data_IF_826823412789
#
_entry.id   IF_826823412789
#
_cell.length_a   1.000
_cell.length_b   1.000
_cell.length_c   1.000
_cell.angle_alpha   90.00
_cell.angle_beta   90.00
_cell.angle_gamma   90.00
#
_symmetry.space_group_name_H-M   'P 1'
#
loop_
_entity.id
_entity.type
_entity.pdbx_description
1 polymer ?
#
# COMPACT_ATOMS: atom_id res chain seq x y z
N UNK A 1 23.33 7.78 -1.93
CA UNK A 1 21.92 8.15 -0.85
C UNK A 1 22.87 9.55 -0.02
N UNK A 2 21.99 10.90 -0.14
CA UNK A 2 22.45 12.30 0.57
C UNK A 2 22.86 11.79 2.11
N UNK A 3 24.20 12.13 2.31
CA UNK A 3 24.54 12.61 3.54
C UNK A 3 24.91 13.67 3.94
N UNK A 4 24.76 14.44 5.20
CA UNK A 4 25.37 15.44 5.57
C UNK A 4 26.40 15.27 6.67
N UNK A 5 27.34 15.83 7.13
CA UNK A 5 27.94 15.75 8.24
C UNK A 5 28.22 17.23 8.75
N UNK A 6 27.76 17.34 10.11
CA UNK A 6 28.43 18.13 10.90
C UNK A 6 29.17 18.24 11.98
N UNK A 7 30.15 19.32 12.14
CA UNK A 7 31.12 19.50 13.34
C UNK A 7 32.29 19.01 12.89
N UNK A 8 33.61 19.27 13.89
CA UNK A 8 34.67 19.18 13.39
C UNK A 8 35.40 18.56 14.38
N UNK A 9 34.86 18.09 15.40
CA UNK A 9 35.80 17.32 16.59
C UNK A 9 35.88 15.77 16.65
N UNK A 10 36.97 15.18 16.77
CA UNK A 10 37.22 13.71 16.85
C UNK A 10 36.00 13.20 17.47
N UNK A 11 35.74 11.85 17.57
CA UNK A 11 34.73 11.30 18.71
C UNK A 11 35.03 11.06 20.16
N UNK A 12 34.77 11.21 20.70
CA UNK A 12 34.39 11.82 22.43
C UNK A 12 33.82 10.97 23.35
N UNK A 13 32.91 10.32 22.87
CA UNK A 13 31.52 9.43 23.55
C UNK A 13 32.28 7.92 23.40
N UNK A 14 31.99 7.90 24.65
CA UNK A 14 32.59 6.22 25.16
C UNK A 14 31.23 5.55 25.93
N UNK A 15 30.86 4.22 25.14
CA UNK A 15 29.97 4.25 25.52
C UNK A 15 30.37 2.78 26.80
N UNK A 16 29.82 2.61 28.21
CA UNK A 16 30.36 1.60 29.27
C UNK A 16 29.14 1.15 29.72
N UNK A 17 29.11 -0.18 29.49
CA UNK A 17 27.41 -0.28 29.84
C UNK A 17 26.37 -0.09 29.20
N UNK A 18 25.35 0.91 29.86
CA UNK A 18 24.35 1.58 29.44
C UNK A 18 24.33 2.78 29.35
N UNK A 19 26.18 3.29 29.91
CA UNK A 19 26.12 4.95 30.49
C UNK A 19 27.14 5.53 28.81
N UNK A 20 27.08 6.31 28.77
CA UNK A 20 27.75 7.10 27.73
C UNK A 20 28.61 8.16 28.83
N UNK A 21 30.02 8.23 28.13
CA UNK A 21 30.95 8.65 29.03
C UNK A 21 31.37 9.96 27.93
N UNK A 22 31.76 11.07 28.14
CA UNK A 22 32.29 12.16 27.70
C UNK A 22 33.55 12.09 27.86
N UNK A 23 34.67 12.16 27.33
CA UNK A 23 35.45 12.27 27.16
C UNK A 23 36.27 13.44 27.44
N UNK A 24 36.02 14.74 27.63
CA UNK A 24 36.16 16.31 28.02
C UNK A 24 37.16 16.72 28.79
N UNK A 25 38.14 16.01 29.60
CA UNK A 25 39.09 15.96 30.17
C UNK A 25 38.81 16.66 31.63
N UNK A 26 37.01 16.72 31.93
CA UNK A 26 36.78 17.49 33.15
C UNK A 26 35.82 16.17 34.02
N UNK A 27 35.49 16.08 35.12
CA UNK A 27 34.34 15.24 35.55
C UNK A 27 33.01 15.86 34.84
N UNK A 28 32.27 15.09 34.73
CA UNK A 28 31.05 15.84 34.66
C UNK A 28 30.04 16.14 35.70
N UNK A 29 29.82 16.79 35.22
CA UNK A 29 28.53 17.82 36.07
C UNK A 29 27.28 17.35 35.91
N UNK A 30 26.84 16.84 34.71
CA UNK A 30 25.62 16.72 34.67
C UNK A 30 25.19 15.24 34.29
N UNK A 31 23.70 14.01 34.36
CA UNK A 31 23.74 13.18 34.35
C UNK A 31 22.14 13.65 33.46
N UNK A 32 22.23 12.93 32.34
CA UNK A 32 20.86 12.74 31.34
C UNK A 32 20.55 11.70 31.51
N UNK A 33 18.73 11.10 31.81
CA UNK A 33 19.03 9.73 31.81
C UNK A 33 17.85 9.50 30.43
N UNK A 34 17.62 8.47 29.52
CA UNK A 34 16.97 8.65 29.05
C UNK A 34 16.05 6.87 28.31
N UNK A 35 15.14 6.73 29.24
CA UNK A 35 14.83 4.95 29.67
C UNK A 35 16.14 4.54 30.37
N UNK A 36 16.49 3.05 29.53
CA UNK A 36 17.45 2.75 30.29
C UNK A 36 19.03 3.38 30.36
N UNK A 37 19.19 4.38 29.21
CA UNK A 37 20.85 4.72 28.89
C UNK A 37 21.33 6.10 29.52
N UNK A 38 21.77 6.40 30.29
CA UNK A 38 22.33 7.24 30.96
C UNK A 38 24.00 7.95 30.05
N UNK A 39 23.55 9.87 30.02
CA UNK A 39 24.59 10.08 29.50
C UNK A 39 25.02 11.20 30.58
N UNK A 40 26.68 11.03 30.79
CA UNK A 40 27.37 11.68 31.93
C UNK A 40 28.03 13.03 30.82
N UNK A 41 27.61 13.89 31.08
CA UNK A 41 28.12 15.07 30.08
C UNK A 41 28.14 16.41 30.77
N UNK A 42 28.18 17.76 30.06
CA UNK A 42 28.85 19.07 30.65
C UNK A 42 27.58 19.80 30.59
N UNK A 43 27.41 21.00 31.65
CA UNK A 43 26.39 21.33 31.41
C UNK A 43 26.64 22.45 30.39
N UNK A 44 28.03 23.39 30.06
CA UNK A 44 28.19 24.44 29.40
C UNK A 44 27.82 24.19 27.36
N UNK A 45 27.85 23.03 27.54
CA UNK A 45 27.86 22.54 25.85
C UNK A 45 26.50 21.99 25.71
N UNK A 46 25.36 21.38 26.68
CA UNK A 46 23.57 21.31 26.50
C UNK A 46 23.50 23.10 26.55
N UNK A 47 23.77 23.54 27.31
CA UNK A 47 22.60 25.09 27.79
C UNK A 47 23.00 25.98 26.34
N UNK A 48 24.23 25.95 25.34
CA UNK A 48 24.78 26.86 24.85
C UNK A 48 23.75 26.15 23.41
N UNK A 49 23.32 25.50 23.83
CA UNK A 49 22.53 24.98 22.15
C UNK A 49 20.56 24.31 22.36
N UNK A 50 20.25 24.34 24.03
CA UNK A 50 18.41 23.82 23.78
C UNK A 50 18.41 25.18 24.50
N UNK A 51 17.01 25.56 24.61
CA UNK A 51 16.19 26.24 25.56
C UNK A 51 15.50 25.06 26.77
N UNK A 52 15.16 24.36 26.59
CA UNK A 52 14.76 23.61 27.35
C UNK A 52 15.67 22.95 28.09
N UNK A 53 17.04 22.35 27.77
CA UNK A 53 17.78 22.49 28.79
C UNK A 53 18.54 23.65 29.94
N UNK A 54 18.33 24.64 29.11
CA UNK A 54 18.63 25.82 29.89
C UNK A 54 17.36 26.25 31.36
N UNK A 55 16.25 25.62 30.59
CA UNK A 55 15.27 25.67 32.19
C UNK A 55 15.57 24.89 32.63
N UNK A 56 15.55 23.62 32.65
CA UNK A 56 15.55 22.17 33.11
C UNK A 56 16.83 22.40 34.26
N UNK A 57 17.92 22.81 33.45
CA UNK A 57 19.55 22.98 34.40
C UNK A 57 19.37 24.57 35.86
N UNK A 58 18.57 25.06 35.18
CA UNK A 58 18.43 26.35 35.90
C UNK A 58 17.22 25.88 37.34
N UNK A 59 16.47 25.29 37.09
CA UNK A 59 14.99 24.30 38.15
C UNK A 59 16.01 23.71 38.97
N UNK A 60 17.27 22.74 38.63
CA UNK A 60 18.26 21.88 39.20
C UNK A 60 19.17 22.40 40.22
N UNK A 61 19.54 24.08 40.02
CA UNK A 61 20.54 24.25 40.69
C UNK A 61 20.71 24.87 42.15
N UNK A 62 20.70 23.20 43.23
CA UNK A 62 21.13 23.43 44.29
C UNK A 62 22.45 23.51 44.32
N UNK A 63 23.26 23.82 45.50
CA UNK A 63 24.50 24.17 45.00
C UNK A 63 26.13 23.26 44.88
N UNK A 64 25.93 21.88 45.18
CA UNK A 64 26.75 20.92 45.68
C UNK A 64 26.81 19.72 44.59
N UNK A 65 25.74 19.09 44.16
CA UNK A 65 25.44 18.26 44.14
C UNK A 65 25.39 17.72 42.34
N UNK A 66 25.71 16.61 41.65
CA UNK A 66 25.97 16.31 40.31
C UNK A 66 24.49 16.16 39.54
N UNK A 67 23.99 17.03 38.95
CA UNK A 67 22.42 17.39 38.69
C UNK A 67 21.92 16.04 37.87
N UNK A 68 20.71 15.16 38.18
CA UNK A 68 20.45 14.06 37.50
C UNK A 68 18.91 15.02 36.73
N UNK A 69 19.30 14.87 35.72
CA UNK A 69 17.84 14.80 34.49
C UNK A 69 16.78 13.67 33.78
N UNK A 70 15.85 13.28 33.82
CA UNK A 70 15.30 12.45 33.01
C UNK A 70 14.00 13.13 32.15
N UNK A 71 14.69 12.51 30.64
CA UNK A 71 14.20 13.07 29.42
C UNK A 71 13.25 11.57 28.78
N UNK A 72 12.42 11.45 29.73
CA UNK A 72 11.64 9.71 29.16
C UNK A 72 11.51 10.12 27.69
N UNK A 73 10.38 11.13 27.79
CA UNK A 73 9.18 11.66 26.22
C UNK A 73 10.64 11.68 24.99
N UNK A 74 12.06 12.20 25.07
CA UNK A 74 12.32 12.30 23.89
C UNK A 74 12.23 11.60 22.72
N UNK A 75 11.47 12.04 21.65
CA UNK A 75 11.37 11.48 20.02
C UNK A 75 12.69 10.84 20.02
N UNK A 76 12.65 9.36 19.34
CA UNK A 76 13.69 8.88 19.32
C UNK A 76 14.90 8.88 20.32
N UNK A 77 14.33 8.60 21.39
CA UNK A 77 14.94 8.22 22.46
C UNK A 77 16.74 8.78 22.69
N UNK A 78 17.06 7.56 23.29
CA UNK A 78 18.82 7.61 23.50
C UNK A 78 19.44 7.97 22.21
N UNK A 79 18.96 7.12 21.32
CA UNK A 79 19.87 6.89 19.99
C UNK A 79 19.69 8.73 19.26
N UNK A 80 18.75 9.29 19.70
CA UNK A 80 18.38 10.78 18.70
C UNK A 80 18.86 11.24 19.73
N UNK A 81 19.47 11.19 20.74
CA UNK A 81 19.82 12.04 22.40
C UNK A 81 21.26 12.06 21.83
N UNK A 82 22.51 10.65 21.40
CA UNK A 82 23.31 10.67 21.21
C UNK A 82 23.76 11.51 20.29
N UNK A 83 23.23 11.70 19.27
CA UNK A 83 23.62 12.75 17.90
C UNK A 83 23.40 14.16 18.55
N UNK A 84 22.35 14.82 19.14
CA UNK A 84 22.29 15.80 19.97
C UNK A 84 23.29 16.22 20.97
N UNK A 85 23.40 15.17 21.36
CA UNK A 85 24.74 15.67 22.37
C UNK A 85 26.01 15.56 21.84
N UNK A 86 26.50 14.88 20.60
CA UNK A 86 27.66 15.00 19.54
C UNK A 86 27.55 16.45 19.08
N UNK A 87 26.38 16.62 18.71
CA UNK A 87 26.50 18.03 17.68
C UNK A 87 26.59 19.43 19.04
N UNK A 88 26.10 19.52 19.99
CA UNK A 88 26.45 20.16 21.17
C UNK A 88 27.97 20.41 21.63
N UNK A 89 28.64 19.03 21.25
CA UNK A 89 29.56 19.62 21.75
C UNK A 89 30.38 19.72 20.32
N UNK A 90 30.18 19.54 19.35
CA UNK A 90 30.91 19.84 18.18
C UNK A 90 31.33 18.59 17.19
N UNK A 91 31.10 17.61 18.05
CA UNK A 91 31.67 16.28 17.88
C UNK A 91 31.19 15.90 16.20
N UNK A 92 31.87 15.33 15.24
CA UNK A 92 31.22 14.66 14.13
C UNK A 92 30.04 13.89 13.91
N UNK A 93 28.87 14.59 13.67
CA UNK A 93 28.03 13.55 13.33
C UNK A 93 27.60 13.51 11.64
N UNK A 94 26.82 12.36 11.07
CA UNK A 94 26.74 12.32 9.93
C UNK A 94 25.25 12.17 10.20
N UNK A 95 24.40 12.96 9.25
CA UNK A 95 22.73 13.20 9.07
C UNK A 95 22.46 12.35 8.15
N UNK A 96 21.61 11.21 8.04
CA UNK A 96 21.09 10.59 6.63
C UNK A 96 19.35 10.22 7.10
N UNK A 97 19.14 9.89 6.10
CA UNK A 97 17.66 9.39 5.37
C UNK A 97 17.00 8.55 7.22
N UNK A 98 17.87 7.70 7.22
CA UNK A 98 17.28 7.16 8.98
C UNK A 98 17.87 7.24 9.68
N UNK A 99 18.03 8.99 10.02
CA UNK A 99 18.25 9.23 11.90
C UNK A 99 17.95 11.17 11.78
N UNK A 100 17.51 11.62 10.18
CA UNK A 100 16.95 12.81 10.53
C UNK A 100 15.80 12.80 10.66
N UNK A 101 14.97 12.34 10.82
CA UNK A 101 13.87 12.49 11.19
C UNK A 101 13.43 12.42 12.94
N UNK A 102 13.85 11.03 13.53
CA UNK A 102 14.06 11.30 14.78
C UNK A 102 14.85 12.53 15.40
N UNK A 103 16.19 12.53 14.66
CA UNK A 103 16.74 13.92 14.80
C UNK A 103 15.98 15.44 14.97
N UNK A 104 15.30 15.76 13.96
CA UNK A 104 14.81 16.61 13.77
C UNK A 104 13.31 17.09 15.03
N UNK A 105 13.13 15.90 15.43
CA UNK A 105 11.77 15.70 16.32
C UNK A 105 12.20 15.88 17.75
N UNK A 106 13.59 15.31 17.67
CA UNK A 106 14.23 16.06 18.98
C UNK A 106 14.87 17.19 19.43
N UNK A 107 15.71 17.68 18.45
CA UNK A 107 15.99 18.98 17.79
C UNK A 107 14.28 20.10 18.40
N UNK A 108 13.65 19.54 17.76
CA UNK A 108 12.19 20.58 18.04
C UNK A 108 11.97 20.33 20.00
N UNK A 109 12.01 19.27 20.26
CA UNK A 109 11.52 18.91 21.73
C UNK A 109 11.86 19.44 22.23
N UNK A 110 13.37 19.35 22.08
CA UNK A 110 14.87 20.41 23.05
C UNK A 110 14.66 22.32 22.76
N UNK A 111 14.10 22.24 22.06
CA UNK A 111 13.80 24.12 20.91
C UNK A 111 15.23 24.11 20.67
N UNK A 112 15.98 23.35 20.03
CA UNK A 112 17.09 24.11 19.11
C UNK A 112 17.37 24.81 18.05
N UNK A 113 16.38 25.89 18.74
CA UNK A 113 16.30 26.98 17.94
C UNK A 113 17.94 27.95 17.69
N UNK A 114 17.61 28.87 16.42
CA UNK A 114 19.16 29.75 16.37
C UNK A 114 19.49 30.91 16.94
N UNK A 115 18.12 30.89 18.24
CA UNK A 115 18.41 31.88 19.07
C UNK A 115 19.39 31.53 20.26
N UNK A 116 20.01 30.11 20.41
CA UNK A 116 20.48 29.21 20.69
C UNK A 116 21.76 28.96 20.63
N UNK A 117 22.29 29.50 19.14
CA UNK A 117 23.59 29.51 18.29
C UNK A 117 23.31 29.44 16.95
N UNK A 118 23.89 30.34 16.32
CA UNK A 118 24.01 29.98 14.81
C UNK A 118 23.84 28.47 14.62
N UNK A 119 23.39 28.00 13.04
CA UNK A 119 23.70 26.72 12.55
C UNK A 119 23.01 25.79 13.89
N UNK A 120 22.14 26.19 14.57
CA UNK A 120 21.59 25.09 15.48
C UNK A 120 20.73 23.82 14.58
N UNK A 121 20.36 23.04 15.57
CA UNK A 121 20.18 21.56 14.70
C UNK A 121 18.86 21.52 13.94
N UNK A 122 17.52 22.44 14.59
CA UNK A 122 16.58 22.42 13.76
C UNK A 122 16.94 22.62 12.08
N UNK A 123 17.61 24.04 12.02
CA UNK A 123 17.75 24.35 10.70
C UNK A 123 18.41 23.58 10.10
N UNK A 124 19.93 22.72 10.42
CA UNK A 124 20.61 21.75 9.78
C UNK A 124 19.45 20.24 9.21
N UNK A 125 19.07 20.15 10.20
CA UNK A 125 18.07 19.12 10.27
C UNK A 125 16.98 19.42 8.84
N UNK A 126 16.26 20.44 8.55
CA UNK A 126 15.36 20.77 8.16
C UNK A 126 15.88 21.06 6.61
N UNK A 127 17.26 22.29 6.64
CA UNK A 127 17.74 21.64 5.40
C UNK A 127 18.49 20.93 4.89
N UNK A 128 18.72 19.83 5.71
CA UNK A 128 18.69 18.59 4.97
C UNK A 128 17.65 17.17 4.50
N UNK A 129 16.49 17.47 5.54
CA UNK A 129 15.31 17.09 5.30
C UNK A 129 14.82 17.32 3.72
N UNK A 130 14.83 18.72 3.21
CA UNK A 130 14.84 19.29 1.92
C UNK A 130 15.60 19.02 0.79
N UNK A 131 16.60 18.25 1.01
CA UNK A 131 17.55 16.77 -0.11
C UNK A 131 17.12 15.78 0.12
N UNK A 132 16.84 15.26 1.30
CA UNK A 132 16.12 14.05 1.44
C UNK A 132 14.87 13.94 0.50
N UNK A 133 13.47 14.90 0.83
CA UNK A 133 12.49 15.06 -0.14
C UNK A 133 13.29 15.03 -1.81
N UNK A 134 14.12 15.35 -2.12
CA UNK A 134 14.66 15.24 -3.71
C UNK A 134 14.85 14.03 -4.11
N UNK A 135 15.23 13.09 -3.63
CA UNK A 135 15.42 11.84 -3.48
C UNK A 135 14.46 10.65 -3.52
N UNK A 136 14.01 9.66 -4.64
CA UNK A 136 12.87 8.56 -4.02
C UNK A 136 13.25 7.62 -2.83
N UNK A 137 14.22 7.29 -3.00
CA UNK A 137 15.12 6.14 -1.82
C UNK A 137 14.87 6.95 -0.14
N UNK A 138 15.60 7.98 -0.53
CA UNK A 138 15.60 8.64 1.07
C UNK A 138 14.56 8.83 1.50
N UNK A 139 13.84 9.73 0.37
CA UNK A 139 12.32 9.88 1.71
C UNK A 139 11.59 8.88 2.25
N UNK A 140 11.50 7.82 0.78
CA UNK A 140 10.87 6.92 1.20
C UNK A 140 11.56 5.83 2.79
N UNK A 141 12.97 5.70 3.13
CA UNK A 141 13.58 5.56 4.44
C UNK A 141 13.20 6.58 5.16
N UNK A 142 12.91 7.97 5.21
CA UNK A 142 12.74 8.73 6.14
C UNK A 142 11.10 8.61 6.54
N UNK A 143 10.22 8.08 5.41
CA UNK A 143 8.76 8.35 5.66
C UNK A 143 8.32 7.11 6.95
N UNK A 144 9.47 6.05 6.57
CA UNK A 144 9.32 4.68 7.27
C UNK A 144 10.20 5.04 8.76
N UNK A 145 11.12 5.61 8.81
CA UNK A 145 11.42 6.25 10.23
C UNK A 145 10.64 7.13 11.19
N UNK A 146 9.10 7.97 10.51
CA UNK A 146 8.56 8.49 10.81
C UNK A 146 7.48 8.05 12.07
N UNK A 147 7.58 6.01 12.09
CA UNK A 147 7.06 5.61 12.38
C UNK A 147 7.32 5.53 14.02
N UNK A 148 8.40 5.66 14.43
CA UNK A 148 9.49 5.79 15.81
C UNK A 148 8.77 6.83 16.25
N UNK A 149 8.25 7.93 15.60
CA UNK A 149 7.86 9.34 16.24
C UNK A 149 6.79 9.67 15.75
N UNK A 150 5.84 9.39 15.76
CA UNK A 150 4.79 9.66 14.94
C UNK A 150 3.64 10.78 14.95
N UNK A 151 3.44 11.13 16.80
CA UNK A 151 2.82 12.20 16.99
C UNK A 151 3.79 13.40 16.48
N UNK A 152 5.34 13.40 16.94
CA UNK A 152 6.05 14.81 16.42
C UNK A 152 6.49 15.23 15.11
N UNK A 153 6.26 13.61 14.39
CA UNK A 153 6.45 13.46 12.76
C UNK A 153 5.46 14.46 12.08
N UNK A 154 4.24 14.00 12.30
CA UNK A 154 2.77 14.90 11.97
C UNK A 154 2.30 16.13 12.40
N UNK A 155 2.82 16.44 13.78
CA UNK A 155 2.72 18.53 13.88
C UNK A 155 3.96 18.64 13.11
N UNK A 156 5.22 18.07 12.78
CA UNK A 156 6.21 18.98 11.96
C UNK A 156 5.92 18.73 10.71
N UNK A 157 4.83 18.04 10.58
CA UNK A 157 4.50 17.73 8.56
C UNK A 157 5.18 16.72 7.65
N UNK A 158 6.07 16.10 8.20
CA UNK A 158 7.43 15.55 7.82
C UNK A 158 6.66 14.02 6.61
N UNK A 159 5.82 13.74 7.61
CA UNK A 159 4.66 12.29 7.06
C UNK A 159 4.28 12.76 5.46
N UNK A 160 3.33 14.29 5.43
CA UNK A 160 2.76 14.69 4.64
C UNK A 160 3.93 15.30 3.55
N UNK A 161 4.99 15.88 3.60
CA UNK A 161 5.99 16.28 2.38
C UNK A 161 6.71 14.91 2.29
N UNK A 162 7.04 13.66 3.01
CA UNK A 162 7.21 12.91 2.47
C UNK A 162 6.35 12.20 1.46
N UNK A 163 5.06 11.59 2.01
CA UNK A 163 4.01 11.42 0.73
C UNK A 163 4.01 12.21 -0.85
N UNK A 164 3.64 13.81 -0.03
CA UNK A 164 3.80 14.56 -1.11
C UNK A 164 5.24 14.31 -2.08
N UNK A 165 6.17 14.01 -1.66
CA UNK A 165 7.33 14.34 -2.79
C UNK A 165 7.44 12.81 -3.39
N UNK A 166 6.94 11.57 -2.84
CA UNK A 166 6.99 10.68 -3.57
C UNK A 166 5.66 10.44 -4.71
N UNK A 167 4.46 10.86 -4.24
CA UNK A 167 3.44 11.04 -5.07
C UNK A 167 3.69 11.95 -6.12
N UNK A 168 4.55 13.28 -6.15
CA UNK A 168 5.03 13.95 -7.19
C UNK A 168 5.77 13.01 -8.19
N UNK A 169 6.80 12.46 -7.35
CA UNK A 169 7.58 11.48 -8.52
C UNK A 169 7.02 9.89 -9.20
N UNK A 170 5.69 9.70 -8.88
CA UNK A 170 5.12 8.55 -9.19
C UNK A 170 3.81 9.52 -10.31
N UNK A 171 3.43 10.56 -10.15
CA UNK A 171 2.73 10.91 -11.24
C UNK A 171 3.48 11.83 -11.85
N UNK A 172 4.09 12.63 -12.15
CA UNK A 172 5.15 13.58 -13.09
C UNK A 172 6.24 12.64 -13.02
N UNK A 173 6.07 11.68 -14.97
CA UNK A 173 7.04 10.96 -15.00
C UNK A 173 7.99 11.87 -15.46
N UNK A 174 7.73 12.98 -15.96
CA UNK A 174 8.81 13.47 -16.74
C UNK A 174 9.88 13.98 -15.06
N UNK A 175 9.76 14.34 -13.73
CA UNK A 175 10.95 14.62 -13.09
C UNK A 175 11.46 13.03 -12.67
N UNK A 176 11.42 12.17 -13.10
CA UNK A 176 11.84 10.97 -12.79
C UNK A 176 13.41 10.60 -14.04
N UNK A 177 13.11 11.32 -15.13
CA UNK A 177 14.36 10.71 -15.80
C UNK A 177 15.86 11.89 -15.53
N UNK A 178 16.36 12.08 -14.48
CA UNK A 178 17.74 12.19 -14.29
C UNK A 178 18.23 10.88 -13.96
N UNK A 179 19.28 10.64 -14.90
CA UNK A 179 19.98 9.15 -14.82
C UNK A 179 20.91 9.91 -13.75
N UNK A 180 20.85 8.51 -12.75
CA UNK A 180 21.77 8.18 -11.63
C UNK A 180 22.80 7.44 -12.51
N UNK A 181 23.82 8.42 -13.24
CA UNK A 181 25.05 7.63 -13.66
C UNK A 181 25.72 7.88 -12.61
N UNK A 182 26.36 7.00 -12.18
CA UNK A 182 27.63 6.68 -11.79
C UNK A 182 28.47 5.45 -12.55
N UNK A 183 28.91 6.13 -13.42
CA UNK A 183 30.13 5.90 -14.43
C UNK A 183 30.78 6.32 -15.35
N UNK A 184 32.34 6.96 -15.20
CA UNK A 184 32.69 7.83 -16.08
C UNK A 184 33.62 7.30 -17.28
N UNK A 185 33.94 8.28 -18.33
CA UNK A 185 34.72 8.03 -19.47
C UNK A 185 34.21 7.43 -20.74
N UNK A 186 34.02 7.71 -21.80
CA UNK A 186 35.02 8.90 -22.57
C UNK A 186 34.09 9.42 -23.70
N UNK A 187 34.47 10.53 -24.23
CA UNK A 187 33.64 11.40 -25.30
C UNK A 187 33.24 10.44 -27.02
N UNK A 188 32.64 10.53 -27.68
CA UNK A 188 32.60 11.23 -29.08
C UNK A 188 31.70 10.43 -29.82
N UNK A 189 30.98 11.37 -30.76
CA UNK A 189 30.43 11.12 -32.46
C UNK A 189 29.42 10.52 -33.01
N UNK A 190 28.59 10.32 -33.47
CA UNK A 190 27.32 10.10 -34.42
C UNK A 190 28.09 8.52 -35.08
N UNK A 191 27.00 7.98 -35.53
CA UNK A 191 26.61 7.15 -36.61
C UNK A 191 27.15 5.38 -36.11
N UNK A 192 25.89 4.69 -36.77
CA UNK A 192 25.55 3.17 -36.73
C UNK A 192 26.38 2.12 -36.30
N UNK A 193 26.02 1.58 -35.32
CA UNK A 193 26.07 -0.25 -36.37
C UNK A 193 25.34 -0.84 -35.39
N UNK A 194 24.42 -1.87 -35.48
CA UNK A 194 23.68 -3.15 -34.97
C UNK A 194 24.81 -4.24 -35.22
N UNK A 195 24.32 -4.98 -34.09
CA UNK A 195 25.24 -6.06 -33.83
C UNK A 195 24.41 -6.74 -32.66
N UNK A 196 24.46 -8.77 -32.85
CA UNK A 196 23.88 -9.43 -31.96
C UNK A 196 22.43 -9.74 -31.65
N UNK A 197 21.41 -10.14 -32.20
CA UNK A 197 19.76 -10.93 -31.86
C UNK A 197 20.27 -11.89 -30.71
N UNK A 198 20.14 -11.06 -29.59
CA UNK A 198 19.89 -11.78 -28.45
C UNK A 198 18.99 -10.50 -28.20
N UNK A 199 17.55 -11.06 -28.16
CA UNK A 199 16.21 -10.37 -27.39
C UNK A 199 16.67 -10.26 -26.02
N UNK A 200 18.05 -9.59 -25.40
CA UNK A 200 17.21 -9.31 -23.94
C UNK A 200 16.35 -8.25 -24.20
N UNK A 201 14.96 -9.23 -23.86
CA UNK A 201 14.07 -7.55 -23.61
C UNK A 201 13.86 -7.29 -22.27
N UNK A 202 14.10 -6.14 -22.39
CA UNK A 202 14.32 -5.68 -20.97
C UNK A 202 13.52 -5.28 -20.56
N UNK A 203 13.09 -6.05 -19.71
CA UNK A 203 11.80 -6.30 -18.43
C UNK A 203 11.39 -5.25 -18.76
N UNK A 204 10.51 -4.90 -18.92
CA UNK A 204 10.05 -3.53 -18.96
C UNK A 204 9.82 -2.47 -18.10
N UNK A 205 10.82 -1.56 -17.82
CA UNK A 205 10.95 -0.70 -17.02
C UNK A 205 9.26 -0.16 -16.84
N UNK A 206 8.26 -0.87 -16.05
CA UNK A 206 6.96 -0.66 -16.55
C UNK A 206 6.48 0.44 -15.55
N UNK A 207 5.52 1.04 -15.94
CA UNK A 207 4.45 2.00 -15.02
C UNK A 207 4.15 1.50 -13.75
N UNK A 208 5.18 0.11 -13.52
CA UNK A 208 5.03 -0.04 -12.13
C UNK A 208 6.02 -0.62 -11.00
N UNK A 209 7.38 0.29 -11.63
CA UNK A 209 8.67 0.09 -10.80
C UNK A 209 8.81 0.67 -9.33
N UNK A 210 7.32 1.30 -8.83
CA UNK A 210 7.65 1.71 -7.51
C UNK A 210 6.88 0.65 -6.58
N UNK A 211 6.00 -0.40 -7.26
CA UNK A 211 5.05 -0.96 -6.21
C UNK A 211 5.68 -1.82 -5.26
N UNK A 212 7.00 -2.25 -5.46
CA UNK A 212 7.98 -3.00 -4.94
C UNK A 212 7.78 -2.18 -3.18
N UNK A 213 8.69 -0.95 -3.87
CA UNK A 213 9.03 -0.27 -2.74
C UNK A 213 8.25 0.48 -1.70
N UNK A 214 6.88 0.94 -2.18
CA UNK A 214 5.55 1.62 -1.88
C UNK A 214 5.14 0.47 -0.81
N UNK A 215 4.79 -0.98 -1.67
CA UNK A 215 4.32 -1.92 -0.95
C UNK A 215 5.25 -2.04 0.23
N UNK A 216 6.14 -1.71 0.79
CA UNK A 216 6.84 -2.26 2.25
C UNK A 216 6.59 -1.09 3.11
N UNK A 217 5.70 -0.02 2.58
CA UNK A 217 5.04 0.60 4.03
C UNK A 217 3.97 -0.09 4.74
N UNK A 218 3.81 0.48 5.77
CA UNK A 218 2.46 -0.01 6.79
C UNK A 218 1.21 0.55 5.82
N UNK A 219 -0.40 -0.30 6.56
CA UNK A 219 -1.29 0.11 5.83
C UNK A 219 -1.61 1.49 5.80
N UNK A 220 -0.94 2.55 7.41
CA UNK A 220 -1.51 3.46 7.52
C UNK A 220 -0.86 4.48 6.51
N UNK A 221 0.37 4.16 6.53
CA UNK A 221 1.20 5.23 5.75
C UNK A 221 0.83 5.01 3.73
N UNK A 222 0.35 3.70 3.93
CA UNK A 222 0.28 3.05 2.11
C UNK A 222 -0.79 3.78 1.81
N UNK A 223 -2.18 3.79 2.57
CA UNK A 223 -3.64 4.41 2.56
C UNK A 223 -3.06 6.02 2.05
N UNK A 224 -2.17 6.79 3.15
CA UNK A 224 -2.15 7.78 2.60
C UNK A 224 -1.58 8.51 1.32
N UNK A 225 -0.68 7.75 1.23
CA UNK A 225 0.08 7.35 -0.18
C UNK A 225 -1.20 7.54 -1.48
N UNK A 226 -1.96 6.21 -1.63
CA UNK A 226 -2.93 6.21 -2.38
C UNK A 226 -3.80 7.31 -2.52
N UNK A 227 -4.22 7.90 -1.61
CA UNK A 227 -5.70 8.54 -1.42
C UNK A 227 -4.71 9.93 -2.24
N UNK A 228 -3.13 10.60 -1.87
CA UNK A 228 -2.73 11.96 -2.39
C UNK A 228 -2.10 11.38 -3.96
N UNK A 229 -2.49 10.13 -4.61
CA UNK A 229 -1.89 9.61 -5.68
C UNK A 229 -3.27 9.71 -6.53
N UNK A 230 -4.53 9.98 -5.78
CA UNK A 230 -5.53 9.75 -6.17
C UNK A 230 -6.27 11.08 -5.95
N UNK A 231 -5.85 11.66 -4.98
CA UNK A 231 -6.15 13.63 -5.54
C UNK A 231 -5.32 13.99 -6.72
N UNK A 232 -4.13 13.62 -7.33
CA UNK A 232 -3.21 14.34 -8.20
C UNK A 232 -3.44 13.66 -9.68
N UNK A 233 -4.72 12.76 -9.47
CA UNK A 233 -5.44 12.42 -10.64
C UNK A 233 -5.06 11.35 -11.23
N UNK A 234 -3.95 10.69 -10.94
CA UNK A 234 -3.11 9.57 -11.06
C UNK A 234 -4.30 8.49 -11.72
N UNK A 235 -3.65 7.71 -13.05
CA UNK A 235 -4.38 7.19 -13.94
C UNK A 235 -5.25 5.42 -13.05
N UNK A 236 -6.25 5.19 -12.85
CA UNK A 236 -6.97 4.48 -12.16
C UNK A 236 -6.53 2.94 -12.28
N UNK A 237 -6.07 2.92 -13.32
CA UNK A 237 -5.30 1.62 -13.66
C UNK A 237 -4.07 1.48 -12.73
N UNK A 238 -3.08 2.27 -12.68
CA UNK A 238 -1.87 2.38 -11.59
C UNK A 238 -2.50 2.37 -10.27
N UNK A 239 -3.73 3.12 -9.60
CA UNK A 239 -4.00 2.99 -8.51
C UNK A 239 -4.98 1.43 -8.40
N UNK A 240 -5.00 0.80 -8.84
CA UNK A 240 -5.54 -0.44 -8.83
C UNK A 240 -4.36 -1.58 -9.13
N UNK A 241 -3.50 -1.12 -9.69
CA UNK A 241 -1.85 -2.41 -10.03
C UNK A 241 -1.38 -2.81 -8.80
N UNK A 242 -1.19 -1.03 -8.39
CA UNK A 242 -0.41 -1.12 -6.82
C UNK A 242 -1.25 -1.88 -5.58
N UNK A 243 -2.85 -1.52 -5.74
CA UNK A 243 -3.58 -2.05 -4.50
C UNK A 243 -3.88 -3.71 -5.07
N UNK A 244 -3.72 -4.07 -6.12
CA UNK A 244 -3.04 -5.68 -6.33
C UNK A 244 -2.21 -5.98 -5.89
N UNK A 245 -1.26 -5.44 -5.83
CA UNK A 245 0.41 -5.81 -6.01
C UNK A 245 0.24 -5.88 -4.04
N UNK A 246 0.20 -4.84 -3.30
CA UNK A 246 -0.07 -4.63 -2.00
C UNK A 246 -0.58 -5.78 -1.07
N UNK A 247 -2.10 -6.04 -1.90
CA UNK A 247 -3.23 -6.97 -1.38
C UNK A 247 -2.34 -8.36 -1.65
N UNK A 248 -1.88 -8.82 -2.54
CA UNK A 248 -1.02 -10.16 -2.71
C UNK A 248 -0.27 -10.33 -1.74
N UNK A 249 0.70 -9.32 -1.32
CA UNK A 249 1.88 -9.14 -0.86
C UNK A 249 1.35 -9.46 0.53
N UNK A 250 0.45 -8.69 1.12
CA UNK A 250 0.32 -8.87 2.65
C UNK A 250 -0.66 -9.51 3.19
N UNK A 251 -1.60 -10.62 2.10
CA UNK A 251 -2.92 -10.97 2.48
C UNK A 251 -2.42 -12.49 2.03
N UNK A 252 -1.98 -13.68 2.71
CA UNK A 252 -1.51 -15.06 2.35
C UNK A 252 -2.87 -15.62 1.60
N UNK A 253 -3.67 -15.39 1.75
CA UNK A 253 -4.68 -15.93 0.80
C UNK A 253 -5.12 -15.73 -0.35
N UNK A 254 -4.16 -14.26 -0.79
CA UNK A 254 -4.32 -13.74 -2.15
C UNK A 254 -3.29 -14.27 -3.17
N UNK A 255 -2.20 -14.66 -2.23
CA UNK A 255 -0.71 -14.68 -2.44
C UNK A 255 -0.24 -16.25 -2.98
N UNK A 256 -1.22 -17.29 -2.00
CA UNK A 256 -1.54 -18.54 -2.50
C UNK A 256 -2.05 -19.13 -3.34
N UNK A 257 -1.51 -19.58 -4.71
CA UNK A 257 -2.16 -20.36 -6.09
C UNK A 257 -1.78 -21.98 -5.53
N UNK A 258 -3.18 -22.67 -5.73
CA UNK A 258 -3.37 -23.80 -4.90
C UNK A 258 -2.74 -24.35 -6.53
N UNK A 259 -2.13 -24.20 -6.92
CA UNK A 259 -1.44 -25.33 -8.21
C UNK A 259 -0.82 -26.12 -7.77
N UNK A 260 -1.16 -27.76 -7.77
CA UNK A 260 -0.85 -29.20 -7.90
C UNK A 260 0.73 -29.40 -6.70
N UNK A 261 0.55 -30.50 -6.53
CA UNK A 261 1.70 -31.38 -5.88
C UNK A 261 2.89 -31.31 -6.80
N UNK A 262 4.20 -30.55 -6.26
CA UNK A 262 5.31 -31.43 -6.40
C UNK A 262 6.77 -30.93 -5.65
N UNK A 263 7.21 -31.87 -5.08
CA UNK A 263 8.37 -31.21 -3.86
C UNK A 263 9.23 -30.22 -4.19
N UNK A 264 9.79 -30.15 -2.89
CA UNK A 264 11.15 -29.30 -3.07
C UNK A 264 11.52 -27.81 -3.67
N UNK A 265 11.08 -26.93 -2.80
CA UNK A 265 11.93 -25.41 -3.03
C UNK A 265 12.03 -25.13 -1.39
N UNK A 266 13.09 -24.57 -0.73
CA UNK A 266 13.29 -24.10 0.58
C UNK A 266 12.44 -22.88 0.86
N UNK A 267 11.81 -22.75 2.07
CA UNK A 267 10.65 -21.47 2.21
C UNK A 267 11.98 -20.78 3.10
N UNK A 268 12.09 -19.82 1.92
CA UNK A 268 12.51 -18.03 2.67
C UNK A 268 11.56 -18.07 3.82
N UNK A 269 11.19 -18.23 4.65
CA UNK A 269 10.72 -17.86 5.81
C UNK A 269 11.24 -16.58 6.34
N UNK A 270 10.86 -15.36 6.04
CA UNK A 270 10.91 -14.01 6.60
C UNK A 270 10.23 -13.96 7.56
N UNK A 271 10.53 -13.56 8.50
CA UNK A 271 10.60 -13.28 10.16
C UNK A 271 9.41 -12.37 10.43
N UNK A 272 8.29 -12.41 9.63
CA UNK A 272 7.24 -12.07 9.90
C UNK A 272 5.51 -12.76 10.34
N UNK A 273 5.39 -12.59 11.27
CA UNK A 273 4.53 -13.24 11.94
C UNK A 273 3.05 -13.03 10.80
N UNK A 274 2.76 -13.98 10.91
CA UNK A 274 1.33 -14.12 9.94
C UNK A 274 0.47 -13.00 10.90
N UNK A 275 -0.13 -11.79 9.82
CA UNK A 275 -0.96 -10.82 10.57
C UNK A 275 -1.94 -11.68 11.08
N UNK A 276 -2.88 -10.91 11.94
CA UNK A 276 -4.05 -11.66 12.80
C UNK A 276 -4.98 -11.59 11.59
N UNK A 277 -5.90 -12.28 11.65
CA UNK A 277 -7.16 -12.26 11.14
C UNK A 277 -7.75 -11.41 11.18
N UNK A 278 -8.10 -10.29 12.03
CA UNK A 278 -8.73 -8.75 12.87
C UNK A 278 -7.81 -8.19 11.46
N UNK A 279 -6.07 -8.09 11.61
CA UNK A 279 -4.95 -7.14 10.68
C UNK A 279 -5.68 -7.48 9.25
N UNK A 280 -5.88 -9.05 8.58
CA UNK A 280 -6.29 -8.70 7.64
C UNK A 280 -7.60 -8.52 6.96
N UNK A 281 -8.43 -8.88 8.38
CA UNK A 281 -9.67 -7.97 7.95
C UNK A 281 -9.80 -6.10 7.53
N UNK A 282 -8.96 -5.98 7.94
CA UNK A 282 -8.95 -4.53 8.23
C UNK A 282 -7.91 -3.91 7.09
N UNK A 283 -7.31 -4.85 6.86
CA UNK A 283 -6.70 -4.75 5.42
C UNK A 283 -7.42 -5.01 3.91
N UNK A 284 -7.86 -5.91 3.99
CA UNK A 284 -9.01 -5.88 2.35
C UNK A 284 -10.08 -4.69 3.12
N UNK A 285 -10.64 -4.68 3.87
CA UNK A 285 -11.66 -3.44 3.57
C UNK A 285 -11.40 -2.00 3.35
N UNK A 286 -9.99 -1.45 3.83
CA UNK A 286 -8.99 -0.42 3.52
C UNK A 286 -8.53 -0.64 1.93
N UNK A 287 -7.98 -1.67 1.55
CA UNK A 287 -8.01 -1.78 -0.19
C UNK A 287 -9.17 -1.90 -1.10
N UNK A 288 -10.44 -2.12 -0.55
CA UNK A 288 -11.73 -2.22 -1.27
C UNK A 288 -12.38 -0.73 -1.16
N UNK A 289 -12.10 -0.12 -0.01
CA UNK A 289 -12.81 1.38 -0.09
C UNK A 289 -11.78 1.86 -1.29
N UNK A 290 -10.17 1.75 -1.15
CA UNK A 290 -9.59 2.78 -2.01
C UNK A 290 -9.53 2.54 -3.26
N UNK A 291 -10.08 1.24 -3.72
CA UNK A 291 -10.06 1.09 -5.28
C UNK A 291 -10.79 1.84 -6.02
N UNK A 292 -10.49 2.43 -7.11
CA UNK A 292 -11.03 3.21 -8.31
C UNK A 292 -12.71 2.33 -8.87
N UNK A 293 -13.82 3.07 -8.66
CA UNK A 293 -14.86 2.68 -9.17
C UNK A 293 -15.56 2.21 -10.79
N UNK A 294 -14.44 2.39 -11.51
CA UNK A 294 -14.32 2.05 -13.29
C UNK A 294 -13.84 0.76 -13.42
N UNK A 295 -14.58 0.34 -14.56
CA UNK A 295 -14.60 -0.48 -15.14
C UNK A 295 -13.12 -1.17 -15.45
N UNK A 296 -13.04 -2.76 -15.56
CA UNK A 296 -12.01 -3.39 -16.17
C UNK A 296 -10.44 -2.80 -15.37
N UNK A 297 -10.78 -2.33 -14.31
CA UNK A 297 -9.12 -2.03 -13.70
C UNK A 297 -8.49 -2.79 -12.53
N UNK A 298 -9.15 -3.77 -12.51
CA UNK A 298 -9.16 -4.96 -11.46
C UNK A 298 -9.29 -6.10 -12.06
N UNK A 299 -8.02 -7.65 -11.98
CA UNK A 299 -8.24 -8.70 -12.77
C UNK A 299 -9.65 -8.90 -11.95
N UNK A 300 -10.11 -9.70 -12.89
CA UNK A 300 -12.11 -10.83 -12.01
C UNK A 300 -11.95 -12.13 -11.24
N UNK A 301 -10.30 -12.22 -11.15
CA UNK A 301 -9.84 -13.60 -10.86
C UNK A 301 -9.63 -12.57 -9.48
N UNK A 302 -8.84 -11.59 -9.14
CA UNK A 302 -8.54 -10.76 -7.86
C UNK A 302 -9.50 -10.46 -7.02
N UNK A 303 -10.99 -9.94 -7.61
CA UNK A 303 -12.28 -9.53 -7.11
C UNK A 303 -12.49 -10.75 -6.21
N UNK A 304 -12.86 -11.83 -7.15
CA UNK A 304 -13.78 -12.95 -6.50
C UNK A 304 -12.29 -13.76 -5.24
N UNK A 305 -11.20 -13.58 -5.54
CA UNK A 305 -10.14 -14.11 -4.78
C UNK A 305 -10.37 -12.77 -3.36
N UNK A 306 -10.09 -11.95 -3.32
CA UNK A 306 -10.76 -10.88 -2.47
C UNK A 306 -12.05 -11.31 -2.01
N UNK A 307 -13.50 -11.44 -2.96
CA UNK A 307 -14.86 -11.63 -1.72
C UNK A 307 -14.49 -12.76 -0.82
N UNK A 308 -14.20 -14.17 -1.43
CA UNK A 308 -13.71 -15.19 -0.88
C UNK A 308 -13.00 -14.98 0.58
N UNK A 309 -11.82 -14.07 0.36
CA UNK A 309 -10.94 -13.48 1.75
C UNK A 309 -11.92 -12.95 2.38
N UNK A 310 -12.64 -11.76 2.26
CA UNK A 310 -13.48 -10.87 3.08
C UNK A 310 -14.40 -11.76 3.68
N UNK A 311 -15.03 -12.80 3.22
CA UNK A 311 -16.27 -13.57 3.66
C UNK A 311 -16.02 -14.66 4.84
N UNK A 312 -14.74 -14.90 4.20
CA UNK A 312 -13.82 -15.94 5.22
C UNK A 312 -13.24 -15.28 6.84
N UNK A 313 -12.91 -13.87 6.36
CA UNK A 313 -12.84 -13.21 7.49
C UNK A 313 -13.58 -12.59 8.25
N UNK A 314 -15.05 -12.67 7.49
CA UNK A 314 -16.25 -11.61 8.38
C UNK A 314 -16.04 -10.60 8.30
N UNK A 315 -15.61 -9.86 6.93
CA UNK A 315 -15.66 -8.54 6.76
C UNK A 315 -16.99 -7.85 7.00
N UNK A 316 -16.58 -6.16 6.87
CA UNK A 316 -18.32 -5.73 7.12
C UNK A 316 -18.92 -6.12 5.34
N UNK A 317 -20.49 -5.91 5.20
CA UNK A 317 -21.76 -6.38 4.58
C UNK A 317 -21.00 -5.07 3.38
N UNK A 318 -20.73 -3.76 3.69
CA UNK A 318 -20.57 -3.11 2.66
C UNK A 318 -18.82 -3.51 1.50
N UNK A 319 -18.19 -4.21 2.30
CA UNK A 319 -17.00 -4.16 1.80
C UNK A 319 -17.09 -5.89 1.19
N UNK A 320 -18.26 -6.75 1.01
CA UNK A 320 -18.58 -7.70 0.32
C UNK A 320 -19.07 -7.28 -0.71
N UNK A 321 -20.86 -5.93 -0.53
CA UNK A 321 -21.54 -5.72 -1.24
C UNK A 321 -20.55 -4.60 -2.49
N UNK A 322 -19.62 -3.94 -2.31
CA UNK A 322 -18.82 -3.05 -3.26
C UNK A 322 -18.17 -4.64 -3.83
N UNK A 323 -17.74 -5.28 -3.53
CA UNK A 323 -16.80 -6.70 -4.48
C UNK A 323 -17.79 -6.83 -5.33
N UNK A 324 -18.91 -7.57 -4.98
CA UNK A 324 -19.70 -8.34 -5.72
C UNK A 324 -20.21 -6.98 -6.96
N UNK A 325 -20.72 -5.90 -6.58
CA UNK A 325 -21.15 -5.06 -7.17
C UNK A 325 -19.61 -4.86 -8.64
N UNK A 326 -18.97 -4.74 -8.42
CA UNK A 326 -17.46 -4.64 -8.95
C UNK A 326 -17.28 -5.94 -10.06
N UNK A 327 -17.56 -6.60 -9.21
CA UNK A 327 -17.61 -8.83 -9.86
C UNK A 327 -18.76 -8.31 -10.82
N UNK A 328 -19.86 -7.86 -11.09
CA UNK A 328 -20.75 -7.68 -11.35
C UNK A 328 -20.44 -7.22 -12.90
N UNK A 329 -20.25 -5.69 -12.65
CA UNK A 329 -20.00 -4.57 -13.43
C UNK A 329 -19.18 -5.23 -14.63
N UNK A 330 -18.04 -5.90 -13.94
CA UNK A 330 -16.89 -6.58 -15.01
C UNK A 330 -17.36 -7.56 -16.10
N UNK A 331 -18.43 -8.69 -15.43
CA UNK A 331 -19.07 -9.84 -16.04
C UNK A 331 -19.56 -9.49 -17.09
N UNK A 332 -20.62 -8.41 -16.28
CA UNK A 332 -21.68 -7.56 -17.70
C UNK A 332 -20.86 -7.20 -18.79
N UNK A 333 -19.77 -6.50 -19.03
CA UNK A 333 -19.02 -6.02 -20.22
C UNK A 333 -18.63 -7.09 -20.92
N UNK A 334 -18.50 -8.44 -20.41
CA UNK A 334 -18.12 -9.98 -21.23
C UNK A 334 -19.52 -9.94 -22.26
N UNK A 335 -20.71 -10.25 -21.53
CA UNK A 335 -21.53 -10.32 -22.13
C UNK A 335 -21.80 -9.65 -23.65
N UNK A 336 -20.87 -8.17 -24.03
CA UNK A 336 -21.29 -7.76 -25.60
C UNK A 336 -20.78 -9.07 -26.26
N UNK A 337 -20.21 -10.25 -26.16
CA UNK A 337 -19.35 -11.53 -27.24
C UNK A 337 -20.76 -11.97 -27.60
N UNK A 338 -22.01 -11.72 -26.42
CA UNK A 338 -23.28 -12.54 -27.12
C UNK A 338 -23.63 -12.00 -27.89
N UNK A 339 -23.54 -10.57 -28.59
CA UNK A 339 -23.73 -9.99 -29.82
C UNK A 339 -23.94 -9.97 -31.09
N UNK A 340 -22.08 -10.57 -31.49
CA UNK A 340 -21.48 -11.21 -32.30
C UNK A 340 -21.61 -12.81 -32.91
N UNK A 341 -22.81 -13.56 -31.85
CA UNK A 341 -22.98 -14.62 -32.14
C UNK A 341 -24.63 -14.71 -32.78
N UNK A 342 -25.29 -13.62 -32.37
CA UNK A 342 -26.65 -13.86 -33.36
C UNK A 342 -26.54 -13.28 -34.58
N UNK A 343 -25.65 -13.06 -35.59
CA UNK A 343 -25.36 -12.71 -37.14
C UNK A 343 -25.17 -13.97 -37.94
N UNK A 344 -25.20 -15.01 -36.87
CA UNK A 344 -25.23 -16.39 -38.14
C UNK A 344 -27.11 -16.38 -38.33
N UNK A 345 -27.68 -16.24 -39.58
CA UNK A 345 -28.55 -16.34 -40.25
C UNK A 345 -27.73 -17.03 -41.35
N UNK A 346 -28.01 -18.52 -41.38
CA UNK A 346 -27.10 -18.87 -42.94
C UNK A 346 -27.71 -19.19 -44.10
N UNK A 347 -29.12 -18.68 -44.13
CA UNK A 347 -30.13 -18.86 -45.59
C UNK A 347 -30.48 -17.62 -45.52
N UNK A 348 -29.95 -16.31 -46.47
CA UNK A 348 -30.53 -15.61 -47.64
C UNK A 348 -29.25 -14.96 -47.92
N UNK A 349 -28.94 -14.87 -48.95
CA UNK A 349 -27.59 -14.14 -50.06
C UNK A 349 -26.90 -15.20 -50.66
N UNK A 350 -26.91 -15.72 -51.19
CA UNK A 350 -25.89 -16.96 -52.69
C UNK A 350 -26.85 -16.06 -53.97
N UNK A 351 -26.38 -14.71 -54.05
CA UNK A 351 -26.24 -14.25 -55.62
C UNK A 351 -25.74 -13.01 -55.44
N UNK A 352 -24.60 -13.40 -56.37
CA UNK A 352 -23.55 -12.42 -57.37
C UNK A 352 -22.52 -11.82 -55.94
N UNK A 353 -20.98 -12.20 -56.00
CA UNK A 353 -20.54 -11.54 -57.15
C UNK A 353 -19.17 -13.03 -57.63
N UNK A 354 -19.00 -13.46 -59.10
CA UNK A 354 -18.06 -13.66 -59.78
C UNK A 354 -17.01 -12.66 -59.63
N UNK A 355 -15.46 -12.92 -59.31
CA UNK A 355 -14.09 -12.44 -60.18
C UNK A 355 -14.12 -11.25 -59.39
N UNK A 356 -12.90 -11.08 -58.56
CA UNK A 356 -11.57 -11.92 -59.86
C UNK A 356 -10.39 -11.85 -58.65
N UNK A 357 -9.20 -12.18 -58.77
CA UNK A 357 -8.45 -12.68 -58.30
C UNK A 357 -7.57 -11.75 -57.52
N UNK A 358 -7.47 -11.72 -55.76
CA UNK A 358 -6.03 -11.45 -55.59
C UNK A 358 -5.62 -12.28 -53.91
N UNK A 359 -4.57 -12.75 -53.75
CA UNK A 359 -4.53 -13.27 -52.77
C UNK A 359 -3.79 -12.46 -51.35
N UNK A 360 -4.40 -13.08 -50.67
CA UNK A 360 -4.52 -11.97 -49.30
C UNK A 360 -2.46 -12.14 -49.16
N UNK A 361 -2.05 -11.09 -48.26
CA UNK A 361 -0.54 -11.10 -47.82
C UNK A 361 -0.88 -12.23 -46.50
N UNK A 362 0.21 -13.06 -46.22
CA UNK A 362 0.75 -13.73 -45.43
C UNK A 362 0.59 -13.46 -43.36
N UNK A 363 0.08 -11.99 -43.74
CA UNK A 363 0.28 -11.13 -42.30
C UNK A 363 -1.26 -11.71 -41.72
N UNK A 364 -2.36 -11.57 -42.47
CA UNK A 364 -3.84 -11.44 -41.85
C UNK A 364 -4.22 -12.97 -40.70
N UNK A 365 -3.49 -14.09 -41.09
CA UNK A 365 -3.88 -15.25 -41.00
C UNK A 365 -3.31 -15.48 -39.59
N UNK A 366 -2.04 -15.18 -39.93
CA UNK A 366 -1.35 -14.95 -37.89
C UNK A 366 -2.28 -13.88 -36.81
N UNK A 367 -2.52 -13.06 -37.85
CA UNK A 367 -3.56 -12.00 -36.55
C UNK A 367 -4.70 -12.21 -36.09
N UNK A 368 -5.34 -13.44 -36.94
CA UNK A 368 -6.44 -14.40 -36.44
C UNK A 368 -6.54 -15.32 -35.61
N UNK A 369 -5.45 -16.26 -36.06
CA UNK A 369 -4.75 -16.96 -34.92
C UNK A 369 -4.47 -16.57 -33.55
N UNK A 370 -3.39 -15.31 -33.31
CA UNK A 370 -3.14 -14.83 -32.36
C UNK A 370 -4.69 -14.40 -31.51
N UNK A 371 -5.59 -13.77 -32.01
CA UNK A 371 -7.20 -13.48 -31.67
C UNK A 371 -7.87 -14.27 -31.44
N UNK A 372 -7.60 -15.88 -32.03
CA UNK A 372 -8.69 -17.10 -31.81
C UNK A 372 -8.12 -17.50 -30.34
N UNK A 373 -6.86 -17.49 -30.49
CA UNK A 373 -5.95 -18.07 -29.25
C UNK A 373 -6.41 -17.09 -27.72
N UNK A 374 -6.24 -15.92 -27.91
CA UNK A 374 -7.11 -15.11 -26.98
C UNK A 374 -8.32 -15.10 -26.41
N UNK A 375 -9.05 -15.32 -27.30
CA UNK A 375 -10.58 -15.66 -27.20
C UNK A 375 -11.02 -17.14 -26.82
N UNK A 376 -9.99 -17.86 -26.98
CA UNK A 376 -10.31 -19.87 -26.36
C UNK A 376 -9.64 -19.57 -25.14
N UNK A 377 -8.30 -18.31 -24.57
CA UNK A 377 -7.70 -18.03 -23.19
C UNK A 377 -8.92 -17.56 -22.71
N UNK A 378 -9.25 -16.22 -22.99
CA UNK A 378 -10.82 -15.91 -22.36
C UNK A 378 -11.77 -16.06 -22.04
N UNK A 379 -11.90 -17.94 -23.08
CA UNK A 379 -13.06 -18.11 -22.85
C UNK A 379 -12.91 -19.67 -21.82
N UNK A 380 -11.80 -20.01 -21.74
CA UNK A 380 -11.65 -20.94 -20.54
C UNK A 380 -11.13 -19.87 -19.33
N UNK A 381 -10.32 -18.74 -18.95
CA UNK A 381 -10.95 -17.95 -17.99
C UNK A 381 -12.55 -18.01 -17.72
N UNK A 382 -13.37 -17.58 -18.33
CA UNK A 382 -14.36 -17.43 -18.13
C UNK A 382 -15.31 -18.40 -17.61
N UNK A 383 -14.99 -19.83 -17.99
CA UNK A 383 -15.22 -21.19 -17.76
C UNK A 383 -14.71 -21.41 -16.38
N UNK A 384 -13.63 -20.78 -15.89
CA UNK A 384 -12.96 -21.20 -14.81
C UNK A 384 -13.51 -20.68 -14.10
N UNK A 385 -13.79 -18.90 -14.44
CA UNK A 385 -14.60 -18.44 -13.45
C UNK A 385 -16.31 -18.28 -13.29
N UNK A 386 -16.69 -18.97 -14.39
CA UNK A 386 -18.35 -19.83 -14.12
C UNK A 386 -18.38 -21.32 -13.06
N UNK A 387 -16.95 -22.31 -12.74
CA UNK A 387 -17.01 -22.91 -12.29
C UNK A 387 -17.02 -22.73 -10.67
N UNK A 388 -15.59 -21.69 -10.32
CA UNK A 388 -15.60 -21.44 -9.17
C UNK A 388 -16.49 -20.29 -8.88
N UNK A 389 -17.35 -19.99 -9.21
CA UNK A 389 -18.78 -19.08 -9.01
C UNK A 389 -19.71 -20.37 -8.40
N UNK A 390 -19.56 -21.19 -9.39
CA UNK A 390 -20.53 -22.51 -8.95
C UNK A 390 -20.18 -23.63 -8.00
N UNK A 391 -19.20 -23.43 -7.30
CA UNK A 391 -18.45 -23.90 -6.51
C UNK A 391 -18.71 -23.04 -5.27
N UNK A 392 -18.57 -22.07 -5.27
CA UNK A 392 -18.85 -21.12 -4.00
C UNK A 392 -20.75 -20.91 -3.87
N UNK A 393 -21.17 -21.16 -5.13
CA UNK A 393 -22.62 -21.31 -4.65
C UNK A 393 -23.16 -22.65 -4.16
N UNK A 394 -22.38 -24.13 -3.99
CA UNK A 394 -22.88 -25.22 -3.27
C UNK A 394 -21.90 -25.17 -1.71
N UNK A 395 -21.18 -23.83 -1.55
CA UNK A 395 -20.96 -23.35 0.30
C UNK A 395 -22.14 -23.04 0.61
N UNK A 396 -23.06 -23.30 1.00
CA UNK A 396 -24.27 -22.75 2.56
C UNK A 396 -24.84 -21.23 1.83
N UNK A 397 -26.19 -21.45 1.55
CA UNK A 397 -27.51 -20.30 1.75
C UNK A 397 -27.74 -18.76 1.77
N UNK A 398 -26.47 -18.33 1.73
CA UNK A 398 -26.78 -16.66 2.00
C UNK A 398 -26.97 -16.06 0.24
N UNK A 399 -26.54 -16.94 -1.01
CA UNK A 399 -26.81 -16.32 -2.30
C UNK A 399 -28.25 -16.39 -2.70
N UNK A 400 -29.23 -16.90 -2.43
CA UNK A 400 -30.56 -17.36 -2.76
C UNK A 400 -31.32 -16.00 -2.36
N UNK A 401 -30.69 -14.98 -1.36
CA UNK A 401 -31.38 -13.82 -1.24
C UNK A 401 -30.76 -12.57 -2.30
N UNK A 402 -29.83 -12.70 -2.98
CA UNK A 402 -29.01 -12.10 -4.02
C UNK A 402 -29.67 -12.36 -5.57
N UNK A 403 -29.97 -13.42 -5.90
CA UNK A 403 -30.87 -13.76 -6.68
C UNK A 403 -32.44 -13.51 -7.21
N UNK A 404 -32.78 -13.16 -5.87
CA UNK A 404 -34.29 -12.57 -5.57
C UNK A 404 -33.83 -11.15 -6.03
N UNK A 405 -32.71 -10.56 -5.75
CA UNK A 405 -32.25 -9.02 -5.54
C UNK A 405 -32.02 -8.62 -7.24
N UNK A 406 -31.67 -9.43 -7.93
CA UNK A 406 -30.97 -9.73 -9.47
C UNK A 406 -32.00 -9.42 -10.54
N UNK A 407 -33.68 -9.71 -10.52
CA UNK A 407 -34.28 -10.26 -11.06
C UNK A 407 -34.09 -10.55 -12.62
N UNK A 408 -33.11 -11.84 -12.22
CA UNK A 408 -32.89 -12.76 -13.02
C UNK A 408 -33.92 -13.95 -13.23
N UNK A 409 -34.89 -13.90 -13.53
CA UNK A 409 -35.68 -15.51 -13.89
C UNK A 409 -34.90 -16.35 -14.68
N UNK A 410 -34.49 -17.17 -13.85
CA UNK A 410 -34.03 -18.44 -14.84
C UNK A 410 -35.05 -18.96 -15.57
N UNK A 411 -35.20 -18.94 -17.70
CA UNK A 411 -36.48 -19.29 -17.77
C UNK A 411 -35.86 -20.93 -18.16
N UNK A 412 -36.87 -22.04 -17.78
CA UNK A 412 -36.16 -22.98 -17.62
C UNK A 412 -36.88 -23.62 -19.14
N UNK A 413 -35.73 -24.14 -19.89
CA UNK A 413 -35.58 -25.14 -21.15
C UNK A 413 -37.07 -26.40 -21.00
N UNK A 414 -38.04 -26.53 -22.17
CA UNK A 414 -38.69 -27.18 -22.03
C UNK A 414 -38.26 -28.61 -22.41
N UNK A 415 -39.24 -29.31 -21.47
CA UNK A 415 -38.84 -30.98 -20.84
C UNK A 415 -40.27 -31.49 -22.18
N UNK A 416 -39.55 -31.92 -23.26
CA UNK A 416 -40.77 -33.32 -23.44
C UNK A 416 -40.95 -34.30 -23.06
N UNK A 417 -42.18 -34.75 -22.10
CA UNK A 417 -42.71 -35.73 -22.03
C UNK A 417 -44.54 -35.82 -22.07
N UNK A 418 -44.74 -36.43 -23.04
CA UNK A 418 -46.62 -36.39 -23.10
C UNK A 418 -46.86 -37.52 -22.28
N UNK A 419 -48.03 -37.48 -21.52
CA UNK A 419 -49.06 -38.47 -21.24
C UNK A 419 -50.10 -37.69 -20.76
N UNK A 420 -51.15 -37.65 -21.08
CA UNK A 420 -52.77 -38.22 -20.66
C UNK A 420 -53.58 -37.87 -19.34
N UNK A 421 -54.47 -37.76 -19.33
CA UNK A 421 -55.87 -36.99 -19.69
C UNK A 421 -56.55 -37.49 -17.70
N UNK A 422 -57.15 -36.18 -17.23
CA UNK A 422 -58.36 -36.44 -16.47
C UNK A 422 -58.67 -36.99 -14.74
N UNK A 423 -59.50 -36.10 -14.51
CA UNK A 423 -60.31 -34.96 -14.08
C UNK A 423 -60.46 -34.88 -12.82
N UNK A 424 -60.67 -33.55 -12.32
CA UNK A 424 -61.17 -32.89 -10.87
C UNK A 424 -62.17 -33.51 -10.06
N UNK A 425 -62.03 -32.99 -8.99
CA UNK A 425 -63.21 -32.65 -7.85
C UNK A 425 -63.03 -31.45 -7.08
N UNK A 426 -64.23 -30.67 -7.24
CA UNK A 426 -64.95 -29.28 -6.54
C UNK A 426 -64.49 -29.71 -5.05
N UNK A 427 -64.65 -27.84 -4.90
CA UNK A 427 -65.33 -27.35 -3.52
C UNK A 427 -64.46 -27.35 -1.80
N UNK A 428 -64.94 -26.20 -1.17
CA UNK A 428 -65.96 -25.64 -1.44
C UNK A 428 -65.59 -23.90 0.08
N UNK A 429 -65.73 -23.07 -0.32
CA UNK A 429 -65.95 -21.80 0.60
C UNK A 429 -65.33 -21.83 1.34
N UNK A 430 -64.85 -20.24 2.25
CA UNK A 430 -64.72 -19.50 3.23
C UNK A 430 -65.96 -18.71 3.63
N UNK A 431 -66.06 -18.59 4.88
CA UNK A 431 -65.48 -16.85 4.79
C UNK A 431 -65.24 -16.60 6.70
N UNK A 432 -64.91 -15.19 6.57
CA UNK A 432 -64.54 -14.22 7.33
C UNK A 432 -65.14 -14.35 8.57
N UNK A 433 -64.00 -13.48 9.82
CA UNK A 433 -65.18 -12.72 10.29
C UNK A 433 -64.14 -11.86 11.53
N UNK A 434 -64.07 -10.46 11.47
CA UNK A 434 -63.51 -9.53 11.93
C UNK A 434 -63.23 -8.92 13.74
N UNK A 435 -62.37 -9.17 14.31
CA UNK A 435 -62.42 -8.07 15.30
C UNK A 435 -60.89 -8.11 15.72
N UNK A 436 -60.48 -6.84 16.06
CA UNK A 436 -60.61 -5.55 17.07
C UNK A 436 -59.92 -5.44 18.61
N UNK A 437 -59.39 -5.09 19.21
CA UNK A 437 -59.16 -4.03 20.06
C UNK A 437 -58.23 -4.52 21.57
N UNK A 438 -57.54 -3.55 21.94
CA UNK A 438 -57.67 -3.57 23.99
C UNK A 438 -56.15 -4.50 24.01
N UNK A 439 -55.22 -3.36 24.26
CA UNK A 439 -54.31 -3.19 25.42
C UNK A 439 -54.53 -3.81 27.01
N UNK A 440 -53.22 -3.98 27.02
CA UNK A 440 -53.29 -3.80 28.48
C UNK A 440 -51.57 -4.07 29.18
N UNK A 441 -50.81 -2.96 29.38
CA UNK A 441 -49.84 -3.11 30.19
C UNK A 441 -50.04 -3.33 31.60
N UNK A 442 -49.15 -4.11 32.07
CA UNK A 442 -48.87 -4.39 33.93
C UNK A 442 -47.70 -5.10 33.48
N UNK A 443 -46.83 -4.17 34.48
CA UNK A 443 -45.62 -4.06 35.45
C UNK A 443 -46.24 -5.24 36.86
N UNK A 444 -44.51 -4.64 37.45
CA UNK A 444 -44.38 -5.96 38.70
C UNK A 444 -43.56 -7.26 38.31
N UNK A 445 -42.44 -7.80 38.72
CA UNK A 445 -41.41 -7.11 39.65
C UNK A 445 -40.13 -7.46 39.50
#
# INVERSE_FOLDING_TARGET
MASMKLGSKSEMFNLFGQSWLCSYGLPSDVIIEIGDTSFHLHKFPLISRSKVLVNLMKELSNENEKSIMELHDLPGGAKAFLLVAKFCYGVKIELTALNVVCLRCAAEYLQMTEKYGEGNLIMQTENFLNHVFGNWTDTLKALKTCEEVLPFAEELHIISRCIHSLVLKVVDQSLVNLPVSGHSVVQSSEDAEVWNGITLTPKTSGEDWWFEDISSLSLSLYKRFMQGASARHMKPKRIAGSLVYYAKKHIPLLGSQPSSQNGNSSAFKSSHSTPSEADQRNLIEEIVELMPNEKGIAPTKFLLACLRTAMALYASSSCCASLEKRIVKTISSTKIFEGFMNSQNPHANLALVRNDGNTPPPNSILAFDNMKERVAELEKECLSMKRDLEKMMKSKGSWNMILKKLGCKLVPKPSNATKISKPCRKSKISPASTAQMEEKAMEVK
#
